data_IF_821963356893
#
_entry.id   IF_821963356893
#
_cell.length_a   1.000
_cell.length_b   1.000
_cell.length_c   1.000
_cell.angle_alpha   90.00
_cell.angle_beta   90.00
_cell.angle_gamma   90.00
#
_symmetry.space_group_name_H-M   'P 1'
#
loop_
_entity.id
_entity.type
_entity.pdbx_description
1 polymer ?
#
# COMPACT_ATOMS: atom_id res chain seq x y z
N UNK A 1 -2.38 27.75 39.94
CA UNK A 1 -1.66 27.76 38.30
C UNK A 1 -2.64 28.79 37.55
N UNK A 2 -2.28 29.58 36.28
CA UNK A 2 -2.49 30.63 35.91
C UNK A 2 -3.33 30.20 34.73
N UNK A 3 -4.21 30.83 33.94
CA UNK A 3 -4.98 30.49 32.68
C UNK A 3 -4.08 30.62 31.78
N UNK A 4 -2.94 30.93 31.60
CA UNK A 4 -1.95 30.65 30.25
C UNK A 4 -1.20 29.67 30.40
N UNK A 5 -1.38 28.85 31.87
CA UNK A 5 -1.35 27.69 32.01
C UNK A 5 -1.64 26.21 31.52
N UNK A 6 -3.15 26.77 31.36
CA UNK A 6 -4.14 25.89 31.79
C UNK A 6 -4.64 25.52 30.00
N UNK A 7 -4.75 26.58 29.34
CA UNK A 7 -5.17 26.75 28.30
C UNK A 7 -4.41 25.91 27.72
N UNK A 8 -3.49 25.68 27.19
CA UNK A 8 -2.44 24.24 26.08
C UNK A 8 -2.82 23.08 26.32
N UNK A 9 -3.34 23.12 27.82
CA UNK A 9 -3.54 21.40 28.22
C UNK A 9 -4.55 21.00 28.51
N UNK A 10 -5.51 21.76 27.92
CA UNK A 10 -7.17 21.68 28.18
C UNK A 10 -7.03 20.45 27.12
N UNK A 11 -6.37 20.00 26.03
CA UNK A 11 -6.87 19.05 25.19
C UNK A 11 -6.47 17.53 25.48
N UNK A 12 -5.21 17.73 25.91
CA UNK A 12 -4.45 16.69 26.76
C UNK A 12 -5.03 16.25 28.19
N UNK A 13 -6.14 17.19 29.05
CA UNK A 13 -6.81 16.71 29.90
C UNK A 13 -8.04 15.88 29.53
N UNK A 14 -8.40 16.54 28.45
CA UNK A 14 -10.03 15.83 27.89
C UNK A 14 -9.89 14.24 27.29
N UNK A 15 -8.45 14.32 26.77
CA UNK A 15 -7.74 13.00 26.26
C UNK A 15 -7.40 12.17 27.42
N UNK A 16 -7.13 12.64 28.63
CA UNK A 16 -6.72 11.66 29.66
C UNK A 16 -5.02 11.52 29.82
N UNK A 17 -4.38 12.28 28.54
CA UNK A 17 -3.38 12.12 28.42
C UNK A 17 -2.16 12.73 29.67
N UNK A 18 -3.27 13.59 30.52
CA UNK A 18 -1.98 14.08 31.59
C UNK A 18 -1.98 12.87 32.80
N UNK A 19 -0.40 12.90 32.99
CA UNK A 19 -0.04 12.49 34.72
C UNK A 19 -0.93 12.83 35.34
N UNK A 20 -1.78 12.03 36.73
CA UNK A 20 -2.09 12.54 38.07
C UNK A 20 -1.62 13.54 38.49
N UNK A 21 -0.62 13.74 39.47
CA UNK A 21 0.34 14.96 39.39
C UNK A 21 -0.40 16.33 38.89
N UNK A 22 -0.75 16.28 37.40
CA UNK A 22 -0.76 17.36 36.82
C UNK A 22 -2.39 17.79 36.43
N UNK A 23 -2.77 16.60 36.59
CA UNK A 23 -4.76 16.56 36.33
C UNK A 23 -5.09 16.99 37.48
N UNK A 24 -4.72 16.75 39.32
CA UNK A 24 -5.55 17.33 40.19
C UNK A 24 -5.35 18.84 40.44
N UNK A 25 -4.30 19.58 39.93
CA UNK A 25 -4.52 21.32 39.96
C UNK A 25 -5.14 21.56 39.05
N UNK A 26 -5.01 21.39 37.82
CA UNK A 26 -5.62 21.33 36.52
C UNK A 26 -7.65 21.47 36.93
N UNK A 27 -7.15 20.00 37.59
CA UNK A 27 -9.31 20.26 37.64
C UNK A 27 -9.23 21.07 38.66
N UNK A 28 -8.86 21.19 40.42
CA UNK A 28 -9.20 22.37 40.70
C UNK A 28 -9.30 23.93 40.54
N UNK A 29 -7.99 23.84 39.41
CA UNK A 29 -8.54 25.49 38.48
C UNK A 29 -9.52 25.53 37.66
N UNK A 30 -10.01 24.31 37.06
CA UNK A 30 -10.97 24.52 36.10
C UNK A 30 -12.61 24.09 37.08
N UNK A 31 -12.75 24.21 38.02
CA UNK A 31 -13.46 24.29 38.75
C UNK A 31 -14.15 25.67 39.66
N UNK A 32 -12.97 26.27 40.08
CA UNK A 32 -12.67 27.44 40.67
C UNK A 32 -12.47 28.99 39.54
N UNK A 33 -12.20 28.60 38.11
CA UNK A 33 -11.80 30.03 37.10
C UNK A 33 -12.67 30.04 36.15
N UNK A 34 -13.56 31.05 36.40
CA UNK A 34 -14.77 31.67 35.53
C UNK A 34 -14.37 31.42 34.13
N UNK A 35 -13.43 31.45 33.49
CA UNK A 35 -13.13 31.73 32.10
C UNK A 35 -12.66 30.33 31.63
N UNK A 36 -11.47 29.72 32.12
CA UNK A 36 -11.32 28.26 31.71
C UNK A 36 -11.98 27.26 32.14
N UNK A 37 -13.60 27.01 32.92
CA UNK A 37 -14.63 26.39 33.06
C UNK A 37 -15.28 26.25 31.99
N UNK A 38 -16.12 27.13 31.36
CA UNK A 38 -16.82 27.17 30.31
C UNK A 38 -16.19 26.80 29.07
N UNK A 39 -14.77 27.15 28.90
CA UNK A 39 -13.63 26.53 27.75
C UNK A 39 -13.78 25.22 27.97
N UNK A 40 -13.54 24.95 28.57
CA UNK A 40 -13.41 23.09 28.96
C UNK A 40 -14.85 22.79 28.36
N UNK A 41 -16.19 23.14 29.38
CA UNK A 41 -17.21 22.99 28.48
C UNK A 41 -17.74 23.08 27.45
N UNK A 42 -16.99 23.87 26.75
CA UNK A 42 -17.25 24.33 25.11
C UNK A 42 -16.60 22.86 24.25
N UNK A 43 -15.29 22.87 24.70
CA UNK A 43 -14.51 21.46 24.26
C UNK A 43 -14.86 20.45 24.63
N UNK A 44 -15.73 20.03 25.58
CA UNK A 44 -16.63 18.79 26.08
C UNK A 44 -17.70 18.41 24.71
N UNK A 45 -18.60 19.64 24.91
CA UNK A 45 -19.62 19.53 23.80
C UNK A 45 -19.45 19.23 22.45
N UNK A 46 -17.90 20.07 21.72
CA UNK A 46 -17.19 19.47 20.62
C UNK A 46 -16.84 18.24 20.75
N UNK A 47 -15.91 17.79 21.56
CA UNK A 47 -15.57 16.16 21.67
C UNK A 47 -17.26 15.24 21.45
N UNK A 48 -17.68 15.53 22.04
CA UNK A 48 -19.18 14.35 22.08
C UNK A 48 -19.51 15.38 20.81
N UNK A 49 -19.87 16.00 20.41
CA UNK A 49 -20.77 15.91 18.79
C UNK A 49 -19.94 15.20 17.99
N UNK A 50 -18.50 15.45 17.73
CA UNK A 50 -17.48 14.94 17.06
C UNK A 50 -17.77 13.60 16.97
N UNK A 51 -17.81 12.60 18.31
CA UNK A 51 -17.90 11.35 18.73
C UNK A 51 -19.09 10.97 18.20
N UNK A 52 -20.72 11.70 18.32
CA UNK A 52 -21.90 11.20 17.85
C UNK A 52 -22.15 11.26 16.33
N UNK A 53 -21.44 12.56 15.81
CA UNK A 53 -20.99 12.34 13.93
C UNK A 53 -20.39 11.67 13.31
N UNK A 54 -19.36 11.19 13.73
CA UNK A 54 -17.92 10.57 13.39
C UNK A 54 -18.83 9.18 12.74
N UNK A 55 -18.34 9.08 11.70
CA UNK A 55 -19.29 7.86 10.84
C UNK A 55 -18.47 5.90 11.43
N UNK A 56 -19.01 5.30 12.11
CA UNK A 56 -18.30 4.04 12.70
C UNK A 56 -18.39 3.34 11.40
N UNK A 57 -16.97 2.86 11.21
CA UNK A 57 -16.39 2.17 10.62
C UNK A 57 -16.52 0.65 11.36
N UNK A 58 -17.03 -0.05 10.37
CA UNK A 58 -16.98 -1.90 10.90
C UNK A 58 -15.68 -2.26 10.36
N UNK A 59 -15.09 -2.98 11.91
CA UNK A 59 -14.02 -3.39 10.92
C UNK A 59 -13.75 -4.81 10.25
N UNK A 60 -13.37 -5.14 9.34
CA UNK A 60 -13.96 -6.18 8.30
C UNK A 60 -13.38 -7.69 9.33
N UNK A 61 -14.24 -8.77 9.10
CA UNK A 61 -14.23 -10.26 10.41
C UNK A 61 -13.02 -10.43 9.70
N UNK A 62 -12.15 -10.19 8.98
CA UNK A 62 -10.73 -10.92 8.79
C UNK A 62 -9.58 -10.26 9.46
N UNK A 63 -10.15 -9.32 10.27
CA UNK A 63 -8.84 -8.43 11.20
C UNK A 63 -9.96 -8.54 12.16
N UNK A 64 -10.77 -8.73 12.38
CA UNK A 64 -11.20 -9.47 13.50
C UNK A 64 -10.57 -10.74 14.48
N UNK A 65 -10.92 -11.33 13.57
CA UNK A 65 -9.97 -13.12 14.04
C UNK A 65 -8.79 -13.02 13.97
N UNK A 66 -8.25 -12.02 13.16
CA UNK A 66 -6.35 -12.19 13.30
C UNK A 66 -5.95 -11.31 14.85
N UNK A 67 -6.98 -10.58 14.96
CA UNK A 67 -6.70 -9.91 16.26
C UNK A 67 -7.61 -10.72 17.65
N UNK A 68 -8.13 -11.37 17.41
CA UNK A 68 -8.57 -12.62 18.51
C UNK A 68 -7.73 -13.69 18.27
N UNK A 69 -6.98 -14.12 17.26
CA UNK A 69 -6.02 -14.93 17.18
C UNK A 69 -5.01 -14.84 17.94
N UNK A 70 -4.39 -13.83 17.71
CA UNK A 70 -3.14 -13.08 18.39
C UNK A 70 -3.25 -13.15 19.66
N UNK A 71 -4.40 -12.78 20.31
CA UNK A 71 -4.59 -12.32 21.61
C UNK A 71 -5.03 -13.93 22.60
N UNK A 72 -5.26 -14.80 21.52
CA UNK A 72 -5.40 -15.93 22.46
C UNK A 72 -4.02 -16.42 22.23
N UNK A 73 -3.25 -16.53 21.53
CA UNK A 73 -2.16 -16.94 21.58
C UNK A 73 -1.02 -16.06 22.99
N UNK A 74 -1.16 -14.38 23.10
CA UNK A 74 -0.56 -14.38 24.12
C UNK A 74 -1.40 -14.73 25.67
N UNK A 75 -2.99 -14.75 25.66
CA UNK A 75 -3.29 -15.55 26.97
C UNK A 75 -3.54 -16.84 26.76
N UNK A 76 -2.68 -17.75 26.67
CA UNK A 76 -2.68 -19.09 26.13
C UNK A 76 -1.24 -19.17 27.48
N UNK A 77 -1.78 -19.90 28.72
CA UNK A 77 -1.26 -19.98 29.89
C UNK A 77 0.14 -20.79 29.42
N UNK A 78 1.62 -20.62 29.76
CA UNK A 78 2.30 -21.24 29.54
C UNK A 78 2.42 -22.55 30.62
N UNK A 79 1.76 -23.55 30.15
CA UNK A 79 1.69 -24.72 30.94
C UNK A 79 3.18 -25.71 30.98
N UNK A 80 3.70 -25.93 32.07
CA UNK A 80 5.05 -26.25 31.96
C UNK A 80 4.97 -28.42 31.44
N UNK A 81 4.79 -27.90 29.86
CA UNK A 81 4.72 -29.57 29.33
C UNK A 81 6.08 -30.68 30.10
N UNK A 82 5.02 -31.21 31.25
CA UNK A 82 6.19 -32.39 31.63
C UNK A 82 6.47 -33.49 30.63
N UNK A 83 7.13 -33.53 29.77
CA UNK A 83 7.17 -34.45 28.46
C UNK A 83 7.78 -35.98 29.24
N UNK A 84 7.17 -37.26 28.74
CA UNK A 84 8.03 -38.02 29.30
C UNK A 84 9.39 -38.61 28.78
N UNK A 85 9.87 -38.93 29.20
CA UNK A 85 11.71 -39.07 28.77
C UNK A 85 11.55 -40.03 27.48
N UNK A 86 11.73 -39.69 26.54
CA UNK A 86 11.92 -40.50 25.08
C UNK A 86 13.69 -40.00 24.98
N UNK A 87 14.37 -40.89 24.56
CA UNK A 87 16.41 -40.74 24.38
C UNK A 87 16.13 -40.85 22.74
N UNK A 88 16.36 -39.53 22.65
CA UNK A 88 16.33 -38.99 20.91
C UNK A 88 16.45 -37.54 20.58
N UNK A 89 18.07 -37.41 20.87
CA UNK A 89 18.34 -35.65 20.53
C UNK A 89 17.93 -35.63 18.98
N UNK A 90 18.19 -36.66 18.00
CA UNK A 90 17.99 -36.71 16.96
C UNK A 90 16.33 -36.58 16.27
N UNK A 91 15.36 -37.32 17.53
CA UNK A 91 14.00 -36.90 17.11
C UNK A 91 13.64 -35.43 17.33
N UNK A 92 14.28 -35.12 18.22
CA UNK A 92 14.28 -32.91 18.47
C UNK A 92 14.48 -32.56 17.65
N UNK A 93 16.01 -32.66 17.06
CA UNK A 93 16.85 -32.26 16.17
C UNK A 93 15.88 -31.68 14.54
N UNK A 94 15.06 -33.32 14.28
CA UNK A 94 14.47 -33.26 13.41
C UNK A 94 13.20 -32.67 13.05
N UNK A 95 12.47 -32.52 14.42
CA UNK A 95 11.35 -31.67 14.74
C UNK A 95 11.10 -30.47 14.39
N UNK A 96 12.59 -29.66 15.21
CA UNK A 96 13.14 -28.06 14.76
C UNK A 96 13.43 -27.91 13.41
N UNK A 97 13.95 -28.93 12.60
CA UNK A 97 13.82 -28.75 11.45
C UNK A 97 13.04 -28.83 10.56
N UNK A 98 12.29 -29.26 10.59
CA UNK A 98 10.81 -29.45 10.71
C UNK A 98 10.32 -28.32 10.67
N UNK A 99 9.81 -27.69 12.02
CA UNK A 99 8.84 -26.45 12.18
C UNK A 99 9.83 -25.36 11.47
N UNK A 100 11.43 -25.47 11.57
CA UNK A 100 11.89 -23.91 10.93
C UNK A 100 11.74 -24.06 9.28
N UNK A 101 11.58 -25.64 8.50
CA UNK A 101 11.66 -25.59 7.47
C UNK A 101 9.80 -25.33 7.01
N UNK A 102 8.75 -25.62 7.80
CA UNK A 102 7.53 -25.50 7.44
C UNK A 102 6.92 -24.04 8.13
N UNK A 103 7.69 -23.54 9.26
CA UNK A 103 7.96 -21.70 9.57
C UNK A 103 8.29 -21.11 8.50
N UNK A 104 9.37 -21.32 8.09
CA UNK A 104 10.42 -20.35 6.95
C UNK A 104 9.38 -20.60 5.56
N UNK A 105 8.90 -21.51 5.19
CA UNK A 105 8.53 -21.58 3.89
C UNK A 105 6.85 -21.00 3.84
N UNK A 106 6.15 -21.28 5.13
CA UNK A 106 4.85 -20.90 5.16
C UNK A 106 4.93 -18.87 5.13
N UNK A 107 5.31 -18.79 5.79
CA UNK A 107 6.18 -17.24 5.93
C UNK A 107 6.64 -16.45 4.58
N UNK A 108 7.56 -17.06 4.11
CA UNK A 108 8.06 -17.05 2.78
C UNK A 108 6.90 -16.55 1.45
N UNK A 109 5.89 -17.60 1.23
CA UNK A 109 4.92 -17.30 0.93
C UNK A 109 4.16 -16.51 1.20
N UNK A 110 3.85 -16.30 2.70
CA UNK A 110 2.66 -14.88 3.00
C UNK A 110 3.03 -13.53 2.65
N UNK A 111 4.65 -13.85 2.91
CA UNK A 111 5.02 -12.09 2.78
C UNK A 111 5.35 -12.10 1.16
N UNK A 112 5.74 -12.98 0.25
CA UNK A 112 5.57 -12.79 -1.13
C UNK A 112 3.76 -12.31 -1.51
N UNK A 113 2.53 -12.84 -1.17
CA UNK A 113 1.62 -12.83 -1.71
C UNK A 113 1.72 -11.14 -1.10
N UNK A 114 1.31 -10.71 0.13
CA UNK A 114 1.44 -9.37 0.50
C UNK A 114 2.12 -8.28 0.43
N UNK A 115 3.37 -8.67 -0.64
CA UNK A 115 4.04 -7.54 -0.63
C UNK A 115 3.53 -7.39 -2.57
N UNK A 116 3.52 -8.31 -3.37
CA UNK A 116 2.25 -8.23 -4.72
C UNK A 116 0.94 -7.53 -4.51
N UNK A 117 0.37 -7.72 -3.43
CA UNK A 117 -0.93 -7.39 -3.58
C UNK A 117 -0.82 -5.92 -2.97
N UNK A 118 0.03 -5.46 -2.44
CA UNK A 118 0.79 -4.64 -1.98
C UNK A 118 1.29 -3.24 -3.27
N UNK A 119 1.92 -3.96 -4.32
CA UNK A 119 2.66 -3.25 -5.07
C UNK A 119 1.41 -3.11 -5.98
N UNK A 120 0.41 -4.16 -6.31
CA UNK A 120 -0.63 -3.70 -7.59
C UNK A 120 -1.34 -2.79 -6.65
N UNK A 121 -1.59 -2.70 -5.65
CA UNK A 121 -2.44 -1.36 -5.26
C UNK A 121 -2.12 0.43 -5.24
N UNK A 122 -0.62 -0.01 -4.93
CA UNK A 122 0.13 1.44 -5.58
C UNK A 122 0.27 1.34 -7.02
N UNK A 123 0.22 0.43 -7.66
CA UNK A 123 0.33 0.84 -9.46
C UNK A 123 -0.81 1.32 -9.86
N UNK A 124 -2.62 0.86 -9.21
CA UNK A 124 -3.44 1.22 -9.60
C UNK A 124 -3.57 2.60 -9.23
N UNK A 125 -3.68 3.08 -7.79
CA UNK A 125 -3.48 4.43 -6.33
C UNK A 125 -2.30 5.35 -7.55
N UNK A 126 -0.84 4.79 -8.53
CA UNK A 126 -0.54 5.48 -9.22
C UNK A 126 -1.43 6.01 -10.47
N UNK A 127 -2.02 5.02 -11.02
CA UNK A 127 -2.99 5.37 -12.61
C UNK A 127 -4.03 5.76 -12.44
N UNK A 128 -5.03 5.96 -11.14
CA UNK A 128 -5.86 6.80 -10.45
C UNK A 128 -5.35 8.34 -10.55
N UNK A 129 -3.99 8.81 -9.82
CA UNK A 129 -3.83 9.77 -9.52
C UNK A 129 -3.50 10.50 -10.84
N UNK A 130 -2.79 9.74 -12.15
CA UNK A 130 -2.76 10.54 -13.26
C UNK A 130 -3.40 10.77 -13.97
N UNK A 131 -4.85 9.86 -14.09
CA UNK A 131 -5.83 10.54 -14.65
C UNK A 131 -6.76 11.17 -13.86
N UNK A 132 -6.74 11.67 -12.47
CA UNK A 132 -6.76 12.87 -12.30
C UNK A 132 -6.39 14.64 -11.79
N UNK A 133 -5.13 14.12 -12.71
CA UNK A 133 -3.65 15.20 -12.66
C UNK A 133 -4.16 16.30 -13.98
N UNK A 134 -3.48 17.39 -13.89
CA UNK A 134 -3.45 17.97 -14.79
C UNK A 134 -2.92 17.54 -16.07
N UNK A 135 -1.89 16.67 -16.42
CA UNK A 135 -1.45 16.14 -16.86
C UNK A 135 -0.66 15.32 -17.00
N UNK A 136 -1.01 14.21 -18.06
CA UNK A 136 -0.97 12.71 -17.50
C UNK A 136 0.89 12.47 -18.40
N UNK A 137 1.67 13.26 -18.78
CA UNK A 137 2.97 13.02 -19.22
C UNK A 137 3.59 13.79 -18.75
N UNK A 138 4.87 13.47 -18.50
CA UNK A 138 5.95 14.47 -18.47
C UNK A 138 6.69 14.85 -19.70
N UNK A 139 7.29 13.99 -20.34
CA UNK A 139 7.39 13.92 -21.08
C UNK A 139 6.09 13.15 -22.57
N UNK A 140 5.97 14.62 -24.09
CA UNK A 140 4.53 14.09 -24.46
C UNK A 140 5.02 13.78 -25.71
N UNK A 141 5.51 12.74 -26.02
CA UNK A 141 5.83 12.28 -27.49
C UNK A 141 5.36 10.78 -27.86
N UNK A 142 5.56 10.60 -28.92
CA UNK A 142 4.90 8.87 -29.91
C UNK A 142 6.29 8.68 -30.15
N UNK A 143 7.38 9.38 -30.19
CA UNK A 143 8.32 9.35 -30.93
C UNK A 143 9.56 8.37 -29.81
N UNK A 144 9.42 7.52 -30.04
CA UNK A 144 10.72 6.83 -28.62
C UNK A 144 11.80 7.07 -28.78
N UNK A 145 12.65 8.01 -29.71
CA UNK A 145 14.26 8.14 -29.68
C UNK A 145 14.01 9.63 -28.94
N UNK A 146 12.57 10.16 -28.67
CA UNK A 146 12.39 11.04 -27.30
C UNK A 146 12.12 10.64 -26.29
N UNK A 147 11.28 9.90 -26.06
CA UNK A 147 10.79 9.17 -24.64
C UNK A 147 11.26 8.52 -23.89
N UNK A 148 12.56 7.76 -24.50
CA UNK A 148 13.66 6.51 -24.05
C UNK A 148 14.82 7.29 -23.37
N UNK A 149 15.17 8.07 -23.93
CA UNK A 149 16.45 9.01 -23.76
C UNK A 149 16.17 9.98 -22.59
N UNK A 150 14.36 10.66 -22.47
CA UNK A 150 13.77 11.42 -21.49
C UNK A 150 14.08 10.84 -19.90
N UNK A 151 14.13 9.42 -20.18
CA UNK A 151 14.14 8.40 -18.33
C UNK A 151 15.45 8.26 -18.27
N UNK A 152 16.49 8.56 -19.11
CA UNK A 152 17.98 8.72 -18.96
C UNK A 152 18.35 9.38 -17.93
N UNK A 153 19.37 9.19 -16.89
CA UNK A 153 19.56 10.23 -15.59
C UNK A 153 18.54 9.76 -14.82
N UNK A 154 17.32 10.00 -14.94
CA UNK A 154 16.07 9.94 -13.79
C UNK A 154 15.68 8.98 -13.39
N UNK A 155 16.10 7.89 -14.10
CA UNK A 155 16.00 6.65 -13.25
C UNK A 155 16.92 5.51 -13.80
N UNK A 156 17.14 4.22 -12.76
CA UNK A 156 18.10 2.82 -13.54
C UNK A 156 17.74 2.50 -14.26
N UNK A 157 16.54 2.65 -15.04
CA UNK A 157 15.61 1.49 -15.74
C UNK A 157 15.71 1.99 -16.99
N UNK A 158 15.61 1.71 -18.11
CA UNK A 158 16.12 2.21 -19.78
C UNK A 158 14.21 1.40 -20.06
N UNK A 159 13.05 2.28 -19.27
CA UNK A 159 11.90 1.28 -20.50
C UNK A 159 11.95 1.11 -22.02
N UNK A 160 11.48 -0.15 -22.79
CA UNK A 160 11.62 0.12 -23.51
C UNK A 160 10.30 0.85 -24.38
N UNK A 161 10.59 2.12 -24.89
CA UNK A 161 9.41 2.50 -25.11
C UNK A 161 9.28 2.20 -27.04
N UNK A 162 8.13 1.79 -27.15
CA UNK A 162 7.46 1.44 -28.63
C UNK A 162 6.32 1.82 -28.82
N UNK A 163 5.98 3.05 -30.23
CA UNK A 163 4.81 3.08 -30.45
C UNK A 163 4.04 1.81 -31.62
N UNK A 164 3.14 1.56 -30.77
CA UNK A 164 2.23 0.87 -31.25
C UNK A 164 0.77 1.10 -31.76
N UNK A 165 0.83 2.35 -32.88
CA UNK A 165 -0.18 3.13 -33.12
C UNK A 165 -0.88 2.00 -34.41
N UNK A 166 0.19 2.16 -35.16
CA UNK A 166 -0.75 0.61 -36.35
C UNK A 166 -1.63 -0.27 -35.85
N UNK A 167 -1.08 -0.97 -34.22
CA UNK A 167 -2.36 -1.70 -33.67
C UNK A 167 -3.04 -0.84 -32.91
N UNK A 168 -3.52 0.21 -33.09
CA UNK A 168 -4.13 0.77 -32.28
C UNK A 168 -4.36 1.24 -31.16
N UNK A 169 -2.78 1.43 -30.33
CA UNK A 169 -2.57 1.74 -29.37
C UNK A 169 -1.32 2.61 -29.45
N UNK A 170 -1.76 3.87 -29.70
CA UNK A 170 -0.15 4.97 -30.09
C UNK A 170 -0.15 5.18 -28.58
N UNK A 171 1.64 5.50 -28.60
CA UNK A 171 2.63 6.17 -27.67
C UNK A 171 1.69 7.62 -27.24
N UNK A 172 1.98 7.95 -26.25
CA UNK A 172 1.35 9.51 -25.93
C UNK A 172 2.45 9.95 -24.99
N UNK A 173 3.48 8.84 -24.47
CA UNK A 173 4.54 9.90 -23.65
C UNK A 173 4.80 8.76 -22.49
N UNK A 174 5.60 9.75 -21.75
CA UNK A 174 6.22 8.95 -20.28
C UNK A 174 5.84 9.59 -19.31
N UNK A 175 6.02 9.62 -18.15
CA UNK A 175 6.04 10.05 -16.76
C UNK A 175 7.41 9.38 -15.73
N UNK A 176 7.66 9.80 -14.74
CA UNK A 176 8.32 8.79 -13.33
C UNK A 176 6.90 9.13 -12.93
N UNK A 177 7.07 7.98 -11.66
CA UNK A 177 6.32 7.86 -10.60
C UNK A 177 6.75 6.97 -9.44
N UNK A 178 6.93 7.64 -8.36
CA UNK A 178 7.44 7.15 -7.29
C UNK A 178 6.40 5.67 -6.51
N UNK A 179 6.79 4.60 -6.91
CA UNK A 179 6.74 3.14 -6.14
C UNK A 179 7.56 2.53 -5.31
N UNK A 180 6.78 2.34 -4.07
CA UNK A 180 7.80 2.11 -2.89
C UNK A 180 9.00 2.36 -2.81
N UNK A 181 8.85 3.91 -2.73
CA UNK A 181 9.98 5.04 -2.67
C UNK A 181 10.97 5.00 -3.72
N UNK A 182 10.45 4.81 -5.04
CA UNK A 182 11.52 4.52 -6.20
C UNK A 182 10.65 5.05 -7.24
N UNK A 183 12.21 6.01 -7.86
CA UNK A 183 11.35 6.41 -9.27
C UNK A 183 11.54 5.30 -10.17
N UNK A 184 10.31 5.25 -10.70
CA UNK A 184 9.42 3.85 -11.75
C UNK A 184 8.83 4.78 -13.18
N UNK A 185 9.66 4.26 -14.25
CA UNK A 185 8.85 4.40 -15.43
C UNK A 185 7.45 4.24 -15.91
N UNK A 186 7.15 4.83 -16.39
CA UNK A 186 5.51 4.66 -16.53
C UNK A 186 5.44 5.36 -18.17
N UNK A 187 5.65 4.12 -18.93
CA UNK A 187 4.81 4.63 -20.14
C UNK A 187 3.39 4.84 -20.68
N UNK A 188 3.01 5.83 -21.48
CA UNK A 188 1.71 6.00 -21.74
C UNK A 188 1.17 6.24 -22.65
N UNK A 189 0.37 5.01 -22.74
CA UNK A 189 -0.20 4.26 -24.03
C UNK A 189 -2.18 4.79 -24.10
N UNK A 190 -2.72 5.38 -25.35
CA UNK A 190 -3.72 5.01 -25.61
C UNK A 190 -4.51 3.58 -26.05
N UNK A 191 -5.88 3.40 -25.70
CA UNK A 191 -6.88 2.96 -26.56
C UNK A 191 -8.26 3.45 -26.97
N UNK A 192 -8.32 3.85 -28.26
CA UNK A 192 -9.65 4.96 -27.94
C UNK A 192 -9.35 6.05 -27.05
N UNK A 193 -10.43 5.80 -26.22
CA UNK A 193 -10.89 7.09 -24.98
C UNK A 193 -9.48 6.39 -23.55
N UNK A 194 -9.53 5.01 -23.48
CA UNK A 194 -8.82 4.26 -21.92
C UNK A 194 -7.49 4.84 -22.44
N UNK A 195 -6.98 5.00 -21.15
CA UNK A 195 -5.61 5.53 -20.80
C UNK A 195 -4.90 3.92 -20.74
N UNK A 196 -3.88 3.42 -21.02
CA UNK A 196 -3.11 2.20 -20.42
C UNK A 196 -1.57 3.15 -20.00
N UNK A 197 -1.64 2.98 -18.60
CA UNK A 197 -0.08 3.16 -18.18
C UNK A 197 0.45 1.70 -18.04
N UNK A 198 1.90 1.68 -18.28
CA UNK A 198 2.84 0.53 -18.46
C UNK A 198 4.20 1.03 -17.47
N UNK A 199 3.72 0.86 -16.45
CA UNK A 199 5.04 0.61 -15.60
C UNK A 199 6.12 0.19 -15.49
N UNK A 200 7.31 0.18 -15.90
CA UNK A 200 8.49 -0.61 -15.81
C UNK A 200 9.20 -0.59 -14.81
N UNK A 201 9.29 -1.73 -13.90
CA UNK A 201 10.20 -1.69 -12.48
C UNK A 201 11.67 -3.09 -12.91
N UNK A 202 12.13 -3.34 -12.06
CA UNK A 202 12.74 -4.94 -12.14
C UNK A 202 12.18 -6.27 -11.91
N UNK A 203 12.46 -6.87 -13.02
CA UNK A 203 11.81 -7.98 -12.81
C UNK A 203 11.22 -8.72 -11.47
N UNK A 204 10.04 -9.20 -11.31
CA UNK A 204 9.60 -10.04 -9.67
C UNK A 204 9.59 -11.59 -9.94
N UNK A 205 10.41 -11.55 -10.72
CA UNK A 205 9.87 -13.49 -11.56
C UNK A 205 8.60 -13.96 -11.02
N UNK A 206 7.79 -13.29 -10.85
CA UNK A 206 6.54 -13.81 -10.37
C UNK A 206 5.65 -13.43 -11.67
N UNK A 207 5.85 -14.12 -12.92
CA UNK A 207 5.00 -14.19 -14.26
C UNK A 207 3.80 -14.61 -13.71
N UNK A 208 2.19 -13.92 -13.38
CA UNK A 208 1.02 -14.15 -13.70
C UNK A 208 0.16 -14.53 -14.47
N UNK A 209 0.58 -13.94 -15.91
CA UNK A 209 -0.43 -13.96 -17.27
C UNK A 209 -1.69 -13.92 -17.09
N UNK A 210 -2.65 -13.84 -15.92
CA UNK A 210 -3.63 -13.82 -15.76
C UNK A 210 -3.99 -11.88 -15.07
N UNK A 211 -4.97 -11.39 -15.92
CA UNK A 211 -5.52 -10.24 -15.77
C UNK A 211 -6.14 -9.95 -14.03
N UNK A 212 -5.19 -9.41 -13.79
CA UNK A 212 -6.44 -8.82 -12.23
C UNK A 212 -7.38 -7.37 -12.51
N UNK A 213 -8.38 -7.75 -11.77
CA UNK A 213 -9.57 -6.63 -11.90
C UNK A 213 -9.66 -6.58 -10.38
N UNK A 214 -9.57 -5.13 -10.17
CA UNK A 214 -9.62 -4.18 -8.83
C UNK A 214 -10.67 -2.81 -9.44
N UNK A 215 -11.38 -2.42 -8.41
CA UNK A 215 -11.94 -1.12 -8.60
C UNK A 215 -12.54 -0.34 -10.15
N UNK A 216 -12.98 -2.04 -10.73
CA UNK A 216 -13.17 -1.87 -11.85
C UNK A 216 -12.19 -1.03 -13.35
N UNK A 217 -10.71 -1.55 -12.94
CA UNK A 217 -9.61 -1.29 -13.59
C UNK A 217 -9.18 -2.77 -13.73
N UNK A 218 -8.69 -2.92 -14.74
CA UNK A 218 -7.76 -4.30 -15.13
C UNK A 218 -5.95 -4.27 -15.15
N UNK A 219 -5.64 -5.10 -14.63
CA UNK A 219 -3.89 -4.93 -14.65
C UNK A 219 -3.63 -6.06 -14.92
N UNK A 220 -2.73 -6.07 -15.24
CA UNK A 220 -1.44 -7.24 -16.00
C UNK A 220 -0.26 -7.03 -15.80
N UNK A 221 0.39 -7.81 -15.04
CA UNK A 221 2.03 -7.83 -15.07
C UNK A 221 2.63 -9.08 -15.59
N UNK A 222 4.00 -9.33 -16.61
CA UNK A 222 4.40 -9.89 -17.12
C UNK A 222 5.87 -9.47 -16.68
N UNK A 223 6.65 -10.64 -16.65
CA UNK A 223 8.03 -10.17 -16.99
C UNK A 223 8.76 -10.74 -18.31
N UNK A 224 9.97 -9.64 -18.14
CA UNK A 224 10.75 -10.01 -19.74
C UNK A 224 11.78 -9.63 -19.18
N UNK A 225 13.50 -10.61 -19.55
CA UNK A 225 14.47 -10.37 -19.41
C UNK A 225 15.12 -9.88 -17.48
N UNK A 226 15.02 -8.92 -17.53
CA UNK A 226 14.94 -7.88 -16.29
C UNK A 226 14.39 -7.37 -15.97
N UNK A 227 13.31 -7.08 -16.69
CA UNK A 227 12.51 -6.06 -16.49
C UNK A 227 11.06 -7.06 -16.26
N UNK A 228 10.08 -6.01 -15.68
CA UNK A 228 8.92 -6.83 -14.89
C UNK A 228 8.67 -5.49 -15.80
N UNK A 229 6.87 -5.42 -16.03
CA UNK A 229 6.04 -5.22 -16.81
C UNK A 229 4.55 -4.93 -15.95
N UNK A 230 4.02 -3.36 -15.59
CA UNK A 230 2.87 -3.74 -15.08
C UNK A 230 2.02 -2.77 -15.75
N UNK A 231 1.13 -3.42 -16.75
CA UNK A 231 -0.21 -2.44 -17.46
C UNK A 231 -1.51 -2.50 -16.49
N UNK A 232 -1.46 -1.06 -16.88
CA UNK A 232 -3.05 -0.80 -16.16
C UNK A 232 -3.86 0.53 -16.70
N UNK A 233 -5.37 -0.07 -16.97
CA UNK A 233 -6.57 0.28 -17.72
C UNK A 233 -7.71 0.11 -17.51
N UNK A 234 -8.97 1.12 -17.89
CA UNK A 234 -10.48 0.61 -17.04
C UNK A 234 -10.70 -0.23 -18.83
N UNK A 235 -9.69 -0.49 -19.85
CA UNK A 235 -10.14 -1.29 -20.70
C UNK A 235 -10.50 -2.47 -20.73
N UNK A 236 -11.23 -3.17 -21.67
CA UNK A 236 -11.27 -5.19 -21.39
C UNK A 236 -10.49 -5.55 -20.96
N UNK A 237 -10.20 -6.53 -20.46
CA UNK A 237 -9.23 -7.28 -20.22
C UNK A 237 -8.95 -7.96 -21.29
N UNK A 238 -9.15 -8.29 -22.41
CA UNK A 238 -8.64 -8.81 -23.70
C UNK A 238 -8.28 -7.92 -24.37
N UNK A 239 -8.00 -6.52 -24.49
CA UNK A 239 -7.49 -5.44 -25.05
C UNK A 239 -6.12 -5.06 -24.19
N UNK A 240 -6.28 -5.43 -22.39
CA UNK A 240 -5.23 -5.35 -22.71
C UNK A 240 -4.10 -6.53 -22.39
N UNK A 241 -4.62 -7.67 -22.84
CA UNK A 241 -4.07 -8.83 -23.00
C UNK A 241 -3.59 -8.82 -24.80
N UNK A 242 -4.10 -8.10 -25.55
CA UNK A 242 -3.75 -7.81 -26.69
C UNK A 242 -2.52 -7.02 -26.83
N UNK A 243 -2.81 -5.53 -25.72
CA UNK A 243 -1.56 -5.01 -25.88
C UNK A 243 -0.49 -5.67 -24.78
N UNK A 244 -0.63 -6.50 -24.13
CA UNK A 244 1.20 -7.31 -23.57
C UNK A 244 1.50 -7.88 -24.90
N UNK A 245 0.50 -8.69 -25.21
CA UNK A 245 1.21 -9.70 -26.30
C UNK A 245 1.70 -8.66 -27.81
N UNK A 246 1.35 -7.76 -28.25
CA UNK A 246 1.62 -6.71 -29.30
C UNK A 246 3.03 -6.35 -28.64
N UNK A 247 3.39 -5.62 -27.36
CA UNK A 247 4.12 -4.94 -26.69
C UNK A 247 5.30 -5.81 -26.63
N UNK A 248 5.30 -7.06 -26.00
CA UNK A 248 6.14 -8.33 -26.31
C UNK A 248 7.21 -8.53 -27.76
N UNK A 249 5.66 -8.81 -28.48
CA UNK A 249 6.18 -8.79 -29.91
C UNK A 249 7.36 -7.91 -30.65
N UNK A 250 6.63 -6.39 -30.03
CA UNK A 250 7.57 -5.33 -30.66
C UNK A 250 9.19 -5.25 -29.72
N UNK A 251 9.23 -5.67 -28.39
CA UNK A 251 10.45 -5.59 -27.95
C UNK A 251 11.51 -6.83 -27.95
N UNK A 252 10.90 -7.66 -28.34
CA UNK A 252 11.82 -8.78 -29.30
C UNK A 252 11.77 -10.06 -28.20
N UNK A 253 10.76 -10.10 -27.78
CA UNK A 253 10.62 -11.39 -26.73
C UNK A 253 10.45 -12.74 -27.71
#
# INVERSE_FOLDING_TARGET
MRCDEVHPRLDAYLDGELAEAERTPLREHLQSCPDCGPDMAALERLHDGIRRSAPIYRSPDVLRSQIRFALRREAAPTVPASLPHAPGWLAYAASILLAIAVGSGGTFVILGERQTDATDTEILDSHLRSLLGTHLTDVASSDQHTVKPWFAGRTDLSPPAVDLAAEGFPLVGGRLELISGKPVPALVYKRREHVINLFVMPASRSDRGETLTRHGYNLRHWDEGDLGFWAVTDAAPSELAEFERLFRAATGG
#
